data_IF_113074696711
#
_entry.id   IF_113074696711
#
_cell.length_a   1.000
_cell.length_b   1.000
_cell.length_c   1.000
_cell.angle_alpha   90.00
_cell.angle_beta   90.00
_cell.angle_gamma   90.00
#
_symmetry.space_group_name_H-M   'P 1'
#
loop_
_entity.id
_entity.type
_entity.pdbx_description
1 polymer ?
#
# COMPACT_ATOMS: atom_id res chain seq x y z
N UNK A 1 -9.46 12.58 -7.40
CA UNK A 1 -10.49 13.05 -6.04
C UNK A 1 -10.50 14.53 -7.11
N UNK A 2 -11.95 15.23 -7.41
CA UNK A 2 -12.25 16.58 -7.97
C UNK A 2 -12.09 17.21 -6.39
N UNK A 3 -11.71 18.42 -6.36
CA UNK A 3 -11.10 19.07 -5.52
C UNK A 3 -11.50 20.67 -5.74
N UNK A 4 -11.52 21.59 -4.70
CA UNK A 4 -11.52 22.81 -5.29
C UNK A 4 -10.27 23.39 -4.67
N UNK A 5 -9.45 24.59 -4.83
CA UNK A 5 -8.58 24.95 -3.83
C UNK A 5 -9.04 26.20 -4.18
N UNK A 6 -8.58 26.96 -2.64
CA UNK A 6 -8.73 29.14 -3.08
C UNK A 6 -7.82 28.90 -1.40
N UNK A 7 -7.66 30.21 -1.47
CA UNK A 7 -6.92 30.64 -0.37
C UNK A 7 -7.26 29.84 1.17
N UNK A 8 -8.36 29.32 1.31
CA UNK A 8 -8.14 28.71 2.64
C UNK A 8 -8.38 27.28 2.56
N UNK A 9 -7.64 26.53 1.19
CA UNK A 9 -6.98 25.29 1.43
C UNK A 9 -7.68 24.63 0.58
N UNK A 10 -7.89 23.06 0.60
CA UNK A 10 -8.18 22.29 -0.21
C UNK A 10 -9.44 21.77 0.07
N UNK A 11 -10.76 21.89 -0.80
CA UNK A 11 -11.88 21.28 -0.17
C UNK A 11 -12.26 20.26 -1.39
N UNK A 12 -12.51 18.51 -0.80
CA UNK A 12 -12.86 17.37 -1.61
C UNK A 12 -14.22 17.83 -1.72
N UNK A 13 -15.04 17.42 -2.74
CA UNK A 13 -16.12 17.36 -3.37
C UNK A 13 -16.51 15.68 -2.83
N UNK A 14 -17.86 15.57 -3.21
CA UNK A 14 -18.67 14.26 -2.96
C UNK A 14 -19.18 13.83 -3.94
N UNK A 15 -18.38 12.54 -4.43
CA UNK A 15 -18.96 12.37 -6.30
C UNK A 15 -19.84 10.58 -6.00
N UNK A 16 -20.12 10.42 -4.71
CA UNK A 16 -21.25 9.23 -4.69
C UNK A 16 -20.56 8.15 -3.97
N UNK A 17 -20.83 6.95 -4.37
CA UNK A 17 -20.06 5.40 -4.13
C UNK A 17 -19.44 5.13 -5.30
N UNK A 18 -18.31 4.13 -4.68
CA UNK A 18 -17.40 3.65 -5.48
C UNK A 18 -18.40 1.91 -6.04
N UNK A 19 -18.35 2.30 -7.14
CA UNK A 19 -18.39 1.18 -8.28
C UNK A 19 -18.04 -0.04 -7.90
N UNK A 20 -19.03 -1.10 -7.41
CA UNK A 20 -18.60 -2.52 -6.52
C UNK A 20 -17.81 -3.22 -7.39
N UNK A 21 -17.24 -3.08 -8.65
CA UNK A 21 -16.28 -4.15 -9.59
C UNK A 21 -15.01 -3.65 -9.21
N UNK A 22 -15.05 -2.06 -8.91
CA UNK A 22 -13.61 -1.84 -8.68
C UNK A 22 -13.35 -1.57 -7.03
N UNK A 23 -14.21 -1.73 -5.72
CA UNK A 23 -14.54 -1.35 -4.76
C UNK A 23 -12.95 -2.84 -4.08
N UNK A 24 -13.28 -4.22 -5.15
CA UNK A 24 -12.14 -5.08 -3.97
C UNK A 24 -10.80 -4.60 -4.40
N UNK A 25 -10.91 -3.84 -5.33
CA UNK A 25 -9.34 -3.73 -6.22
C UNK A 25 -8.57 -2.65 -5.51
N UNK A 26 -9.67 -1.62 -5.37
CA UNK A 26 -9.07 -0.27 -4.42
C UNK A 26 -8.83 -0.55 -3.19
N UNK A 27 -9.68 -1.51 -2.52
CA UNK A 27 -9.64 -2.07 -1.06
C UNK A 27 -7.85 -2.41 -0.68
N UNK A 28 -7.51 -3.73 -1.92
CA UNK A 28 -6.95 -4.70 -1.95
C UNK A 28 -5.42 -3.54 -1.60
N UNK A 29 -5.33 -2.64 -2.57
CA UNK A 29 -4.18 -1.39 -3.07
C UNK A 29 -3.94 -0.78 -2.11
N UNK A 30 -5.56 0.02 -1.20
CA UNK A 30 -4.84 0.33 -0.05
C UNK A 30 -4.37 0.08 1.39
N UNK A 31 -4.67 -0.94 1.62
CA UNK A 31 -4.15 -2.04 2.66
C UNK A 31 -2.61 -2.10 2.79
N UNK A 32 -2.78 -2.59 0.78
CA UNK A 32 -0.79 -2.79 0.72
C UNK A 32 -0.31 -2.03 1.33
N UNK A 33 -0.86 -0.53 0.81
CA UNK A 33 -0.24 0.84 1.36
C UNK A 33 0.06 1.08 2.44
N UNK A 34 -1.43 0.73 3.39
CA UNK A 34 -1.07 1.32 4.60
C UNK A 34 -0.51 0.06 5.54
N UNK A 35 -0.09 -1.11 5.11
CA UNK A 35 0.95 -2.44 5.40
C UNK A 35 2.25 -1.91 5.51
N UNK A 36 2.78 -1.40 4.14
CA UNK A 36 4.00 -1.03 3.66
C UNK A 36 4.76 0.58 4.78
N UNK A 37 3.65 1.09 4.90
CA UNK A 37 3.68 2.29 5.89
C UNK A 37 4.21 1.84 7.37
N UNK A 38 3.42 0.99 7.67
CA UNK A 38 3.31 0.04 9.37
C UNK A 38 4.41 -0.65 8.98
N UNK A 39 5.39 -1.44 7.99
CA UNK A 39 6.20 -1.85 7.87
C UNK A 39 7.41 -0.45 7.99
N UNK A 40 7.27 -0.30 7.54
CA UNK A 40 8.43 1.41 7.77
C UNK A 40 8.28 1.53 9.40
N UNK A 41 7.06 1.83 9.80
CA UNK A 41 7.15 2.81 10.77
C UNK A 41 7.63 1.76 12.23
N UNK A 42 7.31 0.32 11.92
CA UNK A 42 7.60 -0.63 13.03
C UNK A 42 9.02 -1.00 13.20
N UNK A 43 9.63 -0.97 11.44
CA UNK A 43 10.57 -1.95 11.46
C UNK A 43 10.54 -3.36 10.91
N UNK A 44 9.58 -4.08 10.57
CA UNK A 44 8.69 -5.22 10.68
C UNK A 44 8.96 -5.05 9.34
N UNK A 45 9.32 -7.29 9.27
CA UNK A 45 9.56 -7.54 8.27
C UNK A 45 8.33 -8.07 7.73
N UNK A 46 7.53 -8.87 8.94
CA UNK A 46 5.71 -9.56 8.30
C UNK A 46 5.06 -8.09 7.91
N UNK A 47 5.02 -6.96 8.29
CA UNK A 47 4.05 -6.30 8.09
C UNK A 47 4.39 -5.81 6.28
N UNK A 48 5.63 -5.78 6.12
CA UNK A 48 6.76 -5.47 4.55
C UNK A 48 5.97 -6.75 3.97
N UNK A 49 6.36 -7.89 4.40
CA UNK A 49 5.81 -9.30 3.46
C UNK A 49 4.48 -9.60 3.05
N UNK A 50 3.59 -8.65 4.68
CA UNK A 50 2.01 -8.53 4.17
C UNK A 50 1.72 -7.76 2.96
N UNK A 51 2.12 -6.86 3.27
CA UNK A 51 2.12 -5.67 2.17
C UNK A 51 2.22 -6.11 1.05
N UNK A 52 3.54 -6.57 0.35
CA UNK A 52 3.31 -7.37 -0.79
C UNK A 52 2.34 -8.38 -1.30
N UNK A 53 2.22 -9.12 -0.32
CA UNK A 53 1.43 -10.17 -0.28
C UNK A 53 -0.48 -10.08 -0.84
N UNK A 54 -1.27 -8.79 -0.05
CA UNK A 54 -1.87 -8.56 -0.60
C UNK A 54 -2.05 -7.53 -1.32
N UNK A 55 -0.84 -7.30 -2.23
CA UNK A 55 -0.89 -6.34 -3.19
C UNK A 55 -1.37 -7.21 -4.50
N UNK A 56 -2.09 -6.99 -5.35
CA UNK A 56 -2.99 -7.71 -6.40
C UNK A 56 -1.97 -7.59 -7.48
N UNK A 57 -1.13 -6.96 -8.01
CA UNK A 57 0.05 -7.03 -8.67
C UNK A 57 1.04 -8.06 -8.67
N UNK A 58 1.42 -8.50 -7.10
CA UNK A 58 2.41 -9.66 -6.80
C UNK A 58 1.95 -10.84 -7.08
N UNK A 59 2.41 -11.83 -7.74
CA UNK A 59 1.89 -13.27 -8.18
C UNK A 59 1.87 -13.73 -7.23
N UNK A 60 2.61 -13.62 -6.30
CA UNK A 60 2.76 -14.99 -5.11
C UNK A 60 3.31 -14.77 -3.66
N UNK A 61 3.23 -15.59 -2.88
CA UNK A 61 3.82 -14.88 -1.19
C UNK A 61 4.94 -15.52 -1.65
N UNK A 62 5.55 -16.41 -2.47
CA UNK A 62 6.77 -16.38 -2.96
C UNK A 62 7.76 -15.68 -3.38
N UNK A 63 7.08 -15.21 -4.36
CA UNK A 63 7.94 -13.98 -4.93
C UNK A 63 7.70 -12.58 -4.06
N UNK A 64 6.57 -12.37 -3.22
CA UNK A 64 6.75 -11.62 -2.39
C UNK A 64 8.38 -11.37 -1.72
N UNK A 65 8.24 -12.58 -1.09
CA UNK A 65 9.30 -12.87 -0.33
C UNK A 65 10.89 -12.61 -0.84
N UNK A 66 10.79 -13.68 -1.60
CA UNK A 66 11.79 -13.00 -2.76
C UNK A 66 12.46 -12.10 -3.17
N UNK A 67 11.03 -10.90 -3.51
CA UNK A 67 11.61 -9.46 -3.41
C UNK A 67 11.78 -8.88 -2.41
N UNK A 68 11.61 -9.13 -1.49
CA UNK A 68 11.45 -8.29 0.09
C UNK A 68 12.91 -8.66 0.20
N UNK A 69 13.75 -9.71 0.54
CA UNK A 69 14.62 -10.32 0.79
C UNK A 69 15.91 -9.52 0.02
N UNK A 70 15.42 -9.84 -1.37
CA UNK A 70 16.43 -8.73 -2.20
C UNK A 70 16.52 -7.32 -1.99
N UNK A 71 15.13 -6.63 -1.88
CA UNK A 71 15.39 -5.26 -1.63
C UNK A 71 16.09 -4.95 -0.14
N UNK A 72 15.69 -5.50 0.94
CA UNK A 72 16.76 -6.01 2.14
C UNK A 72 17.97 -5.54 2.01
N UNK A 73 18.78 -6.60 1.02
CA UNK A 73 19.87 -6.76 0.83
C UNK A 73 20.56 -5.42 -0.03
N UNK A 74 19.77 -4.87 -0.68
CA UNK A 74 20.62 -3.80 -1.56
C UNK A 74 20.31 -2.63 -1.20
N UNK A 75 19.29 -2.36 -0.20
CA UNK A 75 18.87 -1.07 -0.06
C UNK A 75 19.41 -1.14 1.26
N UNK A 76 19.85 -1.68 2.16
CA UNK A 76 20.21 -1.70 3.48
C UNK A 76 19.14 -1.56 4.44
N UNK A 77 17.70 -1.77 4.14
CA UNK A 77 16.85 -1.77 5.23
C UNK A 77 16.92 -2.20 6.61
N UNK A 78 16.85 -1.75 7.87
CA UNK A 78 16.59 -2.83 8.92
C UNK A 78 15.18 -3.19 9.24
N UNK A 79 15.07 -3.93 8.64
CA UNK A 79 13.64 -4.61 9.50
C UNK A 79 13.99 -6.13 10.63
N UNK A 80 12.98 -5.90 11.41
CA UNK A 80 12.62 -7.01 12.67
C UNK A 80 11.50 -7.89 12.33
#
# INVERSE_FOLDING_TARGET
MPVTVNAKGVKHRKIGMLPHFLKGLFCSLKESDRLAIEAVRHNSYENALQALAVNPFVPSLNKARDFLDRAIRQEGFVLH
#
